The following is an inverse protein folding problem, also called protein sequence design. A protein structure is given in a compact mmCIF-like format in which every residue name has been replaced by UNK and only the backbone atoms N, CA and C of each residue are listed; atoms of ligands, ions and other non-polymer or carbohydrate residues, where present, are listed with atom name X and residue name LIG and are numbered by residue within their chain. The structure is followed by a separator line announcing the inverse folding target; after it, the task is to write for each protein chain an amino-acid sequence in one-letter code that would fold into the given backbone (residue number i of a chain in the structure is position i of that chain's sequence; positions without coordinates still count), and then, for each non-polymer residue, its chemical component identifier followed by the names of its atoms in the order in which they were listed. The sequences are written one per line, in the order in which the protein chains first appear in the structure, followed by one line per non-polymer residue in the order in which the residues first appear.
data_IF_716572616269
#
_entry.id   IF_716572616269
#
_cell.length_a   1.000
_cell.length_b   1.000
_cell.length_c   1.000
_cell.angle_alpha   90.00
_cell.angle_beta   90.00
_cell.angle_gamma   90.00
#
_symmetry.space_group_name_H-M   'P 1'
#
loop_
_entity.id
_entity.type
_entity.pdbx_description
1 polymer ?
#
# COMPACT_ATOMS: atom_id res chain seq x y z
N UNK A 1 -7.25 -15.23 24.57
CA UNK A 1 -7.27 -14.70 22.88
C UNK A 1 -7.24 -15.60 21.87
N UNK A 2 -8.46 -15.16 20.94
CA UNK A 2 -8.03 -16.00 19.58
C UNK A 2 -6.94 -15.80 18.75
N UNK A 3 -6.72 -16.95 17.98
CA UNK A 3 -5.47 -16.25 16.95
C UNK A 3 -5.96 -16.55 15.68
N UNK A 4 -5.76 -15.99 14.47
CA UNK A 4 -5.82 -15.69 13.39
C UNK A 4 -5.16 -15.44 12.51
N UNK A 5 -5.48 -16.75 11.02
CA UNK A 5 -4.35 -16.62 10.41
C UNK A 5 -4.97 -16.45 8.99
N UNK A 6 -3.82 -15.56 8.34
CA UNK A 6 -4.08 -14.52 7.39
C UNK A 6 -3.34 -15.23 6.04
N UNK A 7 -3.78 -15.62 4.95
CA UNK A 7 -2.95 -15.97 3.86
C UNK A 7 -2.98 -14.91 3.63
N UNK A 8 -2.03 -14.65 2.82
CA UNK A 8 -1.57 -13.24 1.91
C UNK A 8 -1.43 -11.74 2.27
N UNK A 9 -0.77 -11.10 2.02
CA UNK A 9 -0.51 -9.19 2.50
C UNK A 9 -0.72 -8.59 1.18
N UNK A 10 -1.83 -8.61 0.37
CA UNK A 10 -2.53 -7.70 -0.43
C UNK A 10 -3.79 -6.88 0.12
N UNK A 11 -4.37 -6.09 -0.67
CA UNK A 11 -5.22 -5.58 0.09
C UNK A 11 -5.95 -6.05 1.12
N UNK A 12 -7.00 -7.02 0.89
CA UNK A 12 -7.60 -7.90 1.54
C UNK A 12 -6.98 -8.30 2.73
N UNK A 13 -6.02 -8.66 2.82
CA UNK A 13 -5.14 -9.65 4.01
C UNK A 13 -4.95 -8.26 4.68
N UNK A 14 -4.28 -7.34 4.35
CA UNK A 14 -3.87 -5.71 4.80
C UNK A 14 -5.28 -5.38 5.82
N UNK A 15 -6.36 -5.34 5.33
CA UNK A 15 -7.60 -4.77 5.79
C UNK A 15 -8.08 -5.75 6.67
N UNK A 16 -7.95 -6.92 6.70
CA UNK A 16 -8.73 -8.86 7.38
C UNK A 16 -7.35 -8.20 8.66
N UNK A 17 -6.12 -8.08 8.38
CA UNK A 17 -5.41 -7.68 10.01
C UNK A 17 -5.51 -6.78 10.95
N UNK A 18 -5.82 -5.23 9.63
CA UNK A 18 -5.79 -4.38 10.50
C UNK A 18 -7.39 -4.31 11.25
N UNK A 19 -8.35 -4.92 10.82
CA UNK A 19 -9.70 -5.29 11.25
C UNK A 19 -9.77 -6.09 12.44
N UNK A 20 -9.36 -7.34 12.47
CA UNK A 20 -8.70 -7.96 13.67
C UNK A 20 -8.12 -7.70 14.84
N UNK A 21 -7.13 -6.81 14.63
CA UNK A 21 -6.25 -6.30 15.36
C UNK A 21 -6.85 -5.13 15.81
N UNK A 22 -7.76 -3.98 15.76
CA UNK A 22 -8.51 -2.95 15.73
C UNK A 22 -9.44 -3.67 17.01
N UNK A 23 -10.07 -4.62 17.21
CA UNK A 23 -10.66 -5.34 18.56
C UNK A 23 -10.25 -5.57 19.80
N UNK A 24 -8.67 -5.27 19.63
CA UNK A 24 -7.84 -5.87 20.54
C UNK A 24 -8.23 -7.78 21.42
N UNK A 25 -9.12 -8.31 20.07
CA UNK A 25 -9.72 -9.50 21.13
C UNK A 25 -9.13 -10.76 20.64
N UNK A 26 -7.68 -10.29 19.44
CA UNK A 26 -7.47 -11.45 18.68
C UNK A 26 -5.71 -11.20 18.66
N UNK A 27 -4.95 -12.47 18.72
CA UNK A 27 -3.32 -12.77 17.91
C UNK A 27 -3.22 -12.81 16.31
N UNK A 28 -3.20 -11.90 15.89
CA UNK A 28 -3.17 -11.65 14.13
C UNK A 28 -1.61 -12.10 13.87
N UNK A 29 -1.76 -13.48 12.49
CA UNK A 29 -0.62 -13.68 11.98
C UNK A 29 -1.08 -13.62 10.64
N UNK A 30 -0.15 -12.88 9.75
CA UNK A 30 -0.39 -12.69 8.74
C UNK A 30 0.79 -13.82 7.56
N UNK A 31 0.73 -14.62 6.90
CA UNK A 31 1.73 -15.66 5.38
C UNK A 31 1.89 -14.84 4.37
N UNK A 32 2.59 -14.36 4.04
CA UNK A 32 2.79 -13.89 2.59
C UNK A 32 4.20 -15.00 1.73
N UNK A 33 3.65 -15.30 0.29
CA UNK A 33 4.10 -16.09 -0.29
C UNK A 33 5.92 -14.79 -0.64
N UNK A 34 5.66 -14.21 -1.36
CA UNK A 34 6.76 -13.25 -1.67
C UNK A 34 7.09 -12.45 -0.64
N UNK A 35 8.38 -11.38 -0.50
CA UNK A 35 9.07 -10.92 0.27
C UNK A 35 8.21 -9.55 0.36
N UNK A 36 7.40 -9.22 0.20
CA UNK A 36 6.71 -7.73 0.26
C UNK A 36 5.15 -7.77 0.07
N UNK A 37 4.49 -6.63 0.88
CA UNK A 37 3.22 -6.62 1.44
C UNK A 37 2.57 -6.02 -0.55
N UNK A 38 1.19 -6.14 -0.47
CA UNK A 38 0.47 -5.84 -1.75
C UNK A 38 -0.06 -6.83 -3.06
N UNK A 39 1.08 -7.61 -2.69
CA UNK A 39 0.00 -9.08 -3.34
C UNK A 39 0.32 -8.41 -5.38
N UNK A 40 -0.35 -8.15 -6.08
CA UNK A 40 -0.66 -8.13 -7.28
C UNK A 40 0.18 -6.66 -7.37
N UNK A 41 0.08 -6.17 -6.72
CA UNK A 41 0.90 -4.33 -6.73
C UNK A 41 1.68 -4.23 -5.71
N UNK A 42 2.54 -5.41 -5.63
CA UNK A 42 3.90 -5.50 -4.83
C UNK A 42 4.97 -5.77 -5.81
N UNK A 43 5.31 -4.33 -5.79
CA UNK A 43 6.01 -3.31 -6.78
C UNK A 43 6.21 -2.21 -6.39
N UNK A 44 8.03 -1.82 -7.26
CA UNK A 44 8.20 -0.15 -6.96
C UNK A 44 8.31 0.43 -8.39
N UNK A 45 8.39 1.42 -8.33
CA UNK A 45 9.03 2.24 -9.83
C UNK A 45 9.67 1.89 -10.43
N UNK A 46 10.94 1.11 -10.27
CA UNK A 46 11.48 0.37 -11.06
C UNK A 46 11.72 -1.16 -11.30
N UNK A 47 10.89 -1.68 -10.69
CA UNK A 47 10.33 -3.29 -11.02
C UNK A 47 10.13 -3.57 -12.23
N UNK A 48 11.16 -4.85 -12.84
CA UNK A 48 11.00 -5.48 -13.81
C UNK A 48 10.28 -6.23 -14.03
N UNK A 49 10.68 -7.28 -12.52
CA UNK A 49 9.72 -8.74 -12.49
C UNK A 49 8.80 -8.89 -12.20
N UNK A 50 8.07 -8.11 -12.00
CA UNK A 50 6.50 -7.67 -11.46
C UNK A 50 5.24 -8.27 -11.87
N UNK A 51 4.37 -9.12 -11.40
CA UNK A 51 2.92 -9.17 -12.27
C UNK A 51 2.49 -7.95 -12.94
N UNK A 52 2.73 -7.16 -12.65
CA UNK A 52 2.37 -5.89 -13.59
C UNK A 52 3.58 -4.97 -14.18
N UNK A 53 3.37 -3.95 -15.23
CA UNK A 53 4.39 -3.43 -15.45
C UNK A 53 3.93 -1.86 -14.14
N UNK A 54 5.27 -1.30 -13.62
CA UNK A 54 4.58 -0.50 -12.41
C UNK A 54 4.29 1.04 -13.02
N UNK A 55 3.87 1.38 -14.52
CA UNK A 55 3.68 2.55 -14.98
C UNK A 55 1.58 2.00 -15.07
N UNK A 56 1.45 0.93 -14.80
CA UNK A 56 0.05 0.73 -15.51
C UNK A 56 -0.68 1.87 -14.04
N UNK A 57 -1.44 2.40 -15.16
CA UNK A 57 -2.49 2.73 -14.04
C UNK A 57 -3.68 1.51 -13.53
N UNK A 58 -4.41 2.23 -12.57
CA UNK A 58 -5.42 1.72 -12.09
C UNK A 58 -6.54 2.33 -13.25
N UNK A 59 -7.63 1.29 -13.42
CA UNK A 59 -8.77 1.25 -13.76
C UNK A 59 -10.06 2.23 -13.60
N UNK A 60 -9.84 2.39 -11.88
CA UNK A 60 -11.13 3.19 -11.35
C UNK A 60 -10.61 4.50 -10.78
N UNK A 61 -11.01 5.78 -10.52
CA UNK A 61 -10.26 6.52 -10.14
C UNK A 61 -9.45 6.50 -8.28
N UNK A 62 -9.07 7.49 -7.91
CA UNK A 62 -8.32 7.86 -6.81
C UNK A 62 -9.51 8.14 -5.88
N UNK A 63 -10.75 7.95 -6.31
CA UNK A 63 -11.75 8.63 -5.14
C UNK A 63 -12.31 7.30 -4.67
N UNK A 64 -12.27 5.68 -5.69
CA UNK A 64 -12.71 4.72 -5.35
C UNK A 64 -12.17 3.74 -5.11
N UNK A 65 -10.91 3.88 -5.55
CA UNK A 65 -9.64 2.35 -5.20
C UNK A 65 -8.56 3.51 -3.75
N UNK A 66 -9.64 3.97 -3.18
CA UNK A 66 -8.97 4.28 -1.64
C UNK A 66 -9.45 3.80 -0.52
N UNK A 67 -8.93 3.63 0.40
CA UNK A 67 -9.38 2.61 1.89
C UNK A 67 -10.27 3.69 2.69
N UNK A 68 -11.08 3.89 3.51
CA UNK A 68 -12.02 4.84 3.87
C UNK A 68 -11.15 5.51 5.16
N UNK A 69 -10.33 5.15 5.53
CA UNK A 69 -9.00 5.50 6.54
C UNK A 69 -7.97 5.70 6.47
N UNK A 70 -7.71 5.92 5.39
CA UNK A 70 -6.10 6.48 3.92
C UNK A 70 -6.15 7.26 3.09
N UNK A 71 -6.23 8.49 3.13
CA UNK A 71 -6.24 9.54 1.65
C UNK A 71 -5.09 9.69 1.19
N UNK A 72 -5.36 9.58 -0.06
CA UNK A 72 -4.00 9.12 -1.12
C UNK A 72 -3.34 10.49 -0.41
N UNK A 73 -3.96 11.83 -0.50
CA UNK A 73 -2.89 12.78 -0.06
C UNK A 73 -2.11 12.74 0.89
N UNK A 74 -2.48 11.67 1.96
CA UNK A 74 -1.12 10.97 3.29
C UNK A 74 -0.58 10.21 2.76
N UNK A 75 0.11 9.79 1.38
CA UNK A 75 0.87 8.84 1.09
C UNK A 75 2.08 10.01 0.08
N UNK A 76 3.17 9.89 0.52
CA UNK A 76 4.42 10.48 -0.71
C UNK A 76 4.69 9.36 -1.99
N UNK A 77 4.06 10.08 -2.80
CA UNK A 77 3.95 9.44 -4.03
C UNK A 77 5.18 10.01 -5.50
N UNK A 78 5.58 10.93 -4.55
CA UNK A 78 6.79 11.52 -5.38
C UNK A 78 7.57 10.22 -6.16
N UNK A 79 7.64 9.98 -7.48
CA UNK A 79 8.69 9.31 -8.33
C UNK A 79 10.63 9.70 -7.93
N UNK A 80 10.88 8.43 -7.53
CA UNK A 80 12.72 8.15 -7.37
C UNK A 80 13.20 8.89 -8.44
N UNK A 81 12.49 9.08 -9.51
CA UNK A 81 13.49 9.73 -10.34
C UNK A 81 12.90 11.60 -10.89
N UNK A 82 12.35 12.07 -9.96
CA UNK A 82 11.98 13.25 -9.76
C UNK A 82 13.25 13.95 -9.47
N UNK A 83 13.92 14.84 -10.34
CA UNK A 83 15.14 16.11 -9.85
C UNK A 83 14.48 17.27 -8.67
N UNK A 84 13.38 17.26 -8.62
CA UNK A 84 13.02 17.78 -7.72
C UNK A 84 11.80 17.47 -5.85
N UNK A 85 12.55 15.72 -5.83
CA UNK A 85 12.19 15.19 -4.74
C UNK A 85 13.04 15.65 -3.84
N UNK A 86 14.04 16.75 -3.64
CA UNK A 86 15.21 16.61 -2.56
C UNK A 86 14.65 17.63 -1.58
N UNK A 87 13.75 19.02 -1.95
CA UNK A 87 13.23 19.74 -0.99
C UNK A 87 12.15 19.13 0.47
N UNK A 88 12.76 19.35 1.10
CA UNK A 88 11.39 18.75 2.17
C UNK A 88 10.14 19.97 2.43
N UNK A 89 10.33 21.27 1.49
CA UNK A 89 9.67 22.09 1.39
C UNK A 89 9.00 22.39 -0.15
N UNK A 90 8.97 21.12 -0.93
CA UNK A 90 8.38 21.27 -2.31
C UNK A 90 6.90 20.69 -1.48
N UNK A 91 5.93 21.78 -2.35
CA UNK A 91 4.56 21.41 -2.42
C UNK A 91 4.35 19.62 -2.83
N UNK A 92 3.21 18.80 -1.91
CA UNK A 92 2.73 17.70 -2.56
C UNK A 92 2.30 18.10 -3.46
N UNK A 93 3.08 16.73 -4.74
CA UNK A 93 2.23 16.22 -6.16
C UNK A 93 0.76 16.00 -6.08
N UNK A 94 0.43 16.69 -7.22
CA UNK A 94 -1.02 16.12 -6.71
C UNK A 94 -1.39 14.75 -7.34
N UNK A 95 -1.99 14.03 -6.38
CA UNK A 95 -2.72 12.24 -6.78
C UNK A 95 -2.80 12.34 -7.90
N UNK A 96 -2.67 11.19 -9.00
CA UNK A 96 -3.14 11.28 -10.33
C UNK A 96 -4.43 10.49 -9.80
N UNK A 97 -5.52 11.02 -11.10
CA UNK A 97 -6.41 10.74 -11.14
C UNK A 97 -6.80 8.96 -11.19
N UNK A 98 -6.01 8.62 -11.73
CA UNK A 98 -5.75 7.25 -12.05
C UNK A 98 -4.24 6.81 -11.36
N UNK A 99 -3.90 6.02 -10.15
CA UNK A 99 -2.57 5.56 -9.24
C UNK A 99 -2.04 4.89 -10.27
N UNK A 100 -0.71 4.93 -10.51
CA UNK A 100 -0.01 3.56 -11.00
C UNK A 100 0.32 2.60 -10.00
N UNK A 101 0.68 1.55 -10.68
CA UNK A 101 0.92 0.09 -9.97
C UNK A 101 1.97 0.58 -8.46
N UNK A 102 3.15 1.25 -9.42
CA UNK A 102 3.92 1.39 -8.16
C UNK A 102 3.12 2.58 -6.65
N UNK A 103 2.18 3.39 -7.40
CA UNK A 103 1.85 4.34 -6.60
C UNK A 103 0.71 3.44 -5.51
N UNK A 104 0.16 2.42 -6.11
CA UNK A 104 -0.89 1.73 -5.12
C UNK A 104 0.35 0.99 -3.96
N UNK A 105 1.15 0.33 -4.51
CA UNK A 105 1.76 -0.07 -3.27
C UNK A 105 2.44 0.32 -2.49
N UNK A 106 3.08 1.59 -2.87
CA UNK A 106 3.28 2.84 -1.98
C UNK A 106 2.24 3.01 -0.70
N UNK A 107 1.13 3.21 -1.51
CA UNK A 107 -0.19 3.15 -0.42
C UNK A 107 -0.87 2.40 0.20
N UNK A 108 -0.08 0.95 0.02
CA UNK A 108 -0.34 -0.01 0.58
C UNK A 108 0.48 -0.34 1.98
N UNK A 109 2.06 -0.32 1.58
CA UNK A 109 3.02 0.31 2.89
C UNK A 109 2.85 1.18 3.68
N UNK A 110 2.40 1.86 3.40
CA UNK A 110 1.94 3.28 4.37
C UNK A 110 0.35 3.00 5.38
N UNK A 111 -0.40 1.89 4.38
CA UNK A 111 -1.74 1.76 5.13
C UNK A 111 -0.88 0.66 6.20
N UNK A 112 -0.39 -0.30 5.84
CA UNK A 112 0.45 -1.22 6.58
C UNK A 112 1.30 -1.13 7.78
N UNK A 113 1.76 0.12 7.44
CA UNK A 113 2.99 1.24 8.30
C UNK A 113 2.04 1.32 9.78
N UNK A 114 0.85 2.11 8.81
CA UNK A 114 -0.29 2.68 9.94
C UNK A 114 -1.12 1.36 11.04
N UNK A 115 -1.28 0.50 10.52
CA UNK A 115 -2.02 -0.20 11.14
C UNK A 115 -1.85 -1.48 11.45
N UNK A 116 -0.66 -2.30 11.10
CA UNK A 116 -0.26 -3.42 11.43
C UNK A 116 1.32 -3.07 11.61
N UNK A 117 0.95 -3.63 13.04
CA UNK A 117 2.59 -3.64 13.66
C UNK A 117 4.09 -4.30 13.02
N UNK A 118 4.90 -3.74 13.06
CA UNK A 118 6.22 -4.83 13.02
C UNK A 118 6.64 -5.89 13.85
N UNK A 119 6.59 -7.10 13.18
CA UNK A 119 7.07 -8.50 14.41
C UNK A 119 8.00 -8.06 15.49
#
# INVERSE_FOLDING_TARGET
MKRVCIIGAGPAGLVAAKTFLQTGHFTVTVYEKITRVGGIWALDEDTQDGFLAPQTPTNLSRFTVGFGDLDWNEVDLRSKHSRDAASADAEPLPVPMFPRAWQVNRYLEEYRKRYIPDE
#
